data_IF_519825430657
#
_entry.id   IF_519825430657
#
_cell.length_a   1.000
_cell.length_b   1.000
_cell.length_c   1.000
_cell.angle_alpha   90.00
_cell.angle_beta   90.00
_cell.angle_gamma   90.00
#
_symmetry.space_group_name_H-M   'P 1'
#
loop_
_entity.id
_entity.type
_entity.pdbx_description
1 polymer ?
#
# COMPACT_ATOMS: atom_id res chain seq x y z
N UNK A 1 10.41 -20.36 14.62
CA UNK A 1 9.86 -19.28 13.52
C UNK A 1 10.18 -17.81 14.31
N UNK A 2 10.81 -17.06 13.22
CA UNK A 2 10.31 -15.33 13.72
C UNK A 2 9.44 -14.77 13.82
N UNK A 3 8.70 -14.13 14.95
CA UNK A 3 7.59 -13.38 14.83
C UNK A 3 7.29 -13.03 13.75
N UNK A 4 6.05 -12.38 13.26
CA UNK A 4 5.33 -12.02 12.36
C UNK A 4 5.88 -10.79 12.37
N UNK A 5 5.78 -9.66 12.69
CA UNK A 5 6.19 -8.26 12.65
C UNK A 5 7.74 -8.02 12.74
N UNK A 6 8.78 -9.14 13.76
CA UNK A 6 9.78 -8.96 13.35
C UNK A 6 10.50 -9.57 11.82
N UNK A 7 9.75 -10.71 11.68
CA UNK A 7 10.09 -10.67 10.15
C UNK A 7 9.68 -9.88 8.75
N UNK A 8 8.82 -8.86 8.88
CA UNK A 8 8.61 -8.11 8.39
C UNK A 8 9.43 -6.67 8.52
N UNK A 9 10.03 -6.78 9.42
CA UNK A 9 10.90 -5.74 9.97
C UNK A 9 11.97 -5.71 9.22
N UNK A 10 12.82 -6.90 9.34
CA UNK A 10 13.77 -7.54 8.68
C UNK A 10 13.64 -7.57 7.30
N UNK A 11 12.44 -7.80 6.37
CA UNK A 11 12.46 -8.06 4.83
C UNK A 11 12.28 -6.42 4.80
N UNK A 12 11.62 -5.48 5.39
CA UNK A 12 11.43 -4.39 4.83
C UNK A 12 12.83 -3.80 5.04
N UNK A 13 14.04 -4.32 5.58
CA UNK A 13 15.11 -3.73 5.78
C UNK A 13 15.98 -4.36 4.65
N UNK A 14 16.05 -5.01 4.47
CA UNK A 14 16.99 -5.93 3.30
C UNK A 14 16.36 -5.90 2.03
N UNK A 15 15.19 -4.94 1.73
CA UNK A 15 14.91 -4.43 0.64
C UNK A 15 14.94 -3.24 0.53
N UNK A 16 15.43 -2.70 1.47
CA UNK A 16 15.51 -0.40 1.35
C UNK A 16 16.66 -0.73 0.93
N UNK A 17 17.88 -1.50 1.74
CA UNK A 17 18.72 -1.27 0.94
C UNK A 17 19.33 -1.71 -0.41
N UNK A 18 18.13 -2.22 -1.03
CA UNK A 18 18.22 -2.08 -2.68
C UNK A 18 17.94 -1.03 -3.29
N UNK A 19 17.29 -0.08 -2.73
CA UNK A 19 16.59 1.24 -3.66
C UNK A 19 17.68 2.72 -2.33
N UNK A 20 18.46 2.63 -1.74
CA UNK A 20 19.51 3.51 -1.06
C UNK A 20 20.22 4.33 -2.30
N UNK A 21 20.62 3.67 -3.14
CA UNK A 21 21.63 4.02 -4.23
C UNK A 21 20.56 4.57 -5.44
N UNK A 22 20.97 4.45 -6.44
CA UNK A 22 20.03 4.12 -8.09
C UNK A 22 19.59 2.78 -8.13
N UNK A 23 18.68 2.50 -8.93
CA UNK A 23 17.68 1.15 -9.33
C UNK A 23 18.17 0.86 -9.86
N UNK A 24 19.04 -0.78 -9.40
CA UNK A 24 20.20 -1.49 -10.18
C UNK A 24 19.29 -3.15 -10.07
N UNK A 25 18.70 -3.31 -11.33
CA UNK A 25 17.88 -4.45 -11.84
C UNK A 25 18.84 -5.68 -11.54
N UNK A 26 20.01 -5.83 -12.23
CA UNK A 26 20.97 -6.51 -12.34
C UNK A 26 21.22 -7.05 -10.45
N UNK A 27 21.92 -5.96 -9.99
CA UNK A 27 21.71 -6.42 -8.42
C UNK A 27 20.73 -6.92 -7.99
N UNK A 28 19.97 -6.45 -7.99
CA UNK A 28 17.69 -6.82 -7.51
C UNK A 28 17.99 -8.46 -8.11
N UNK A 29 18.17 -9.20 -9.22
CA UNK A 29 18.48 -10.46 -9.59
C UNK A 29 19.23 -10.86 -9.03
N UNK A 30 20.66 -10.63 -9.40
CA UNK A 30 21.45 -10.95 -8.48
C UNK A 30 21.60 -11.59 -6.95
N UNK A 31 20.72 -11.13 -6.39
CA UNK A 31 20.42 -10.96 -4.96
C UNK A 31 19.33 -11.99 -4.86
N UNK A 32 18.05 -12.04 -5.46
CA UNK A 32 16.77 -13.17 -6.06
C UNK A 32 17.75 -14.36 -5.96
N UNK A 33 18.45 -14.51 -7.25
CA UNK A 33 18.70 -16.20 -7.42
C UNK A 33 20.04 -16.83 -6.96
N UNK A 34 20.69 -15.67 -6.42
CA UNK A 34 21.64 -16.36 -4.80
C UNK A 34 21.31 -16.25 -3.52
N UNK A 35 19.68 -16.10 -3.86
CA UNK A 35 18.62 -16.23 -2.52
C UNK A 35 19.24 -15.56 -1.53
N UNK A 36 20.50 -14.54 -0.95
CA UNK A 36 21.39 -14.13 -0.30
C UNK A 36 20.04 -12.99 0.37
N UNK A 37 19.63 -13.27 1.71
CA UNK A 37 18.50 -12.89 2.83
C UNK A 37 18.94 -13.23 3.93
N UNK A 38 19.81 -13.99 4.30
CA UNK A 38 20.38 -14.25 5.51
C UNK A 38 18.98 -14.82 5.68
N UNK A 39 18.47 -15.20 7.17
CA UNK A 39 18.15 -16.19 7.58
C UNK A 39 16.80 -16.26 6.92
N UNK A 40 16.18 -15.02 6.21
CA UNK A 40 14.82 -15.37 5.86
C UNK A 40 14.57 -16.38 4.99
N UNK A 41 12.96 -16.96 5.06
CA UNK A 41 13.22 -18.37 4.02
C UNK A 41 11.80 -17.97 3.33
N UNK A 42 11.40 -18.80 2.35
CA UNK A 42 10.36 -18.74 1.68
C UNK A 42 9.05 -18.44 3.05
N UNK A 43 8.94 -19.30 4.12
CA UNK A 43 7.85 -18.93 4.78
C UNK A 43 7.54 -16.95 5.34
N UNK A 44 8.85 -16.81 5.30
CA UNK A 44 8.83 -15.29 5.80
C UNK A 44 8.64 -14.30 4.79
N UNK A 45 8.39 -14.47 3.61
CA UNK A 45 8.08 -13.81 2.39
C UNK A 45 6.94 -14.01 2.30
N UNK A 46 6.51 -15.54 1.93
CA UNK A 46 5.23 -15.71 2.12
C UNK A 46 3.99 -14.85 3.27
N UNK A 47 4.24 -15.10 4.50
CA UNK A 47 4.15 -13.63 5.09
C UNK A 47 4.23 -12.76 4.87
N UNK A 48 4.91 -12.08 4.85
CA UNK A 48 5.33 -10.61 4.17
C UNK A 48 4.34 -10.20 3.10
N UNK A 49 3.69 -10.96 2.13
CA UNK A 49 3.01 -11.32 0.65
C UNK A 49 1.57 -10.34 1.47
N UNK A 50 1.14 -11.22 2.59
CA UNK A 50 -0.35 -10.28 3.62
C UNK A 50 -0.32 -9.27 4.08
N UNK A 51 1.35 -9.18 4.72
CA UNK A 51 1.48 -7.75 5.17
C UNK A 51 1.35 -6.50 4.00
N UNK A 52 1.53 -6.98 2.81
CA UNK A 52 2.07 -5.87 1.69
C UNK A 52 0.32 -5.19 1.01
N UNK A 53 -0.38 -6.61 1.00
CA UNK A 53 -1.65 -6.45 0.69
C UNK A 53 -2.27 -6.07 1.85
N UNK A 54 -2.14 -6.23 3.22
CA UNK A 54 -2.84 -5.69 3.47
C UNK A 54 -2.36 -3.86 3.99
N UNK A 55 -1.25 -3.78 3.54
CA UNK A 55 -0.99 -1.99 3.51
C UNK A 55 -1.42 -1.38 2.29
N UNK A 56 -1.54 -1.98 1.42
CA UNK A 56 -2.02 -1.94 0.21
C UNK A 56 -3.85 -1.33 0.34
N UNK A 57 -4.30 -2.09 0.82
CA UNK A 57 -5.98 -2.45 1.25
C UNK A 57 -6.43 -1.71 1.84
N UNK A 58 -5.90 -1.19 3.34
CA UNK A 58 -5.61 0.20 4.35
C UNK A 58 -5.50 1.16 3.57
N UNK A 59 -4.73 1.67 2.42
CA UNK A 59 -4.05 2.49 2.38
C UNK A 59 -5.34 3.48 1.02
N UNK A 60 -5.78 2.10 0.55
CA UNK A 60 -6.51 2.39 -0.62
C UNK A 60 -8.15 2.34 -0.87
N UNK A 61 -8.06 2.44 0.35
CA UNK A 61 -9.46 1.89 1.19
C UNK A 61 -10.85 3.11 0.81
N UNK A 62 -10.66 3.74 0.00
CA UNK A 62 -11.47 5.07 -0.31
C UNK A 62 -12.01 4.65 -1.33
N UNK A 63 -11.22 4.11 -2.44
CA UNK A 63 -11.47 3.51 -3.59
C UNK A 63 -12.33 2.75 -4.01
N UNK A 64 -12.59 1.24 -3.18
CA UNK A 64 -13.98 1.22 -3.46
C UNK A 64 -14.96 1.27 -2.57
N UNK A 65 -15.02 2.23 -1.01
CA UNK A 65 -15.99 1.73 0.06
C UNK A 65 -16.66 2.74 0.09
N UNK A 66 -15.98 3.93 -0.47
CA UNK A 66 -17.04 5.74 -0.02
C UNK A 66 -16.82 6.10 -1.10
N UNK A 67 -15.43 7.01 -1.45
CA UNK A 67 -15.51 8.13 -2.63
C UNK A 67 -15.68 7.91 -4.34
N UNK A 68 -15.07 6.66 -4.59
CA UNK A 68 -14.83 6.78 -6.07
C UNK A 68 -15.99 5.81 -6.40
N UNK A 69 -15.61 4.21 -6.24
CA UNK A 69 -16.13 3.43 -7.67
C UNK A 69 -17.55 3.28 -7.01
N UNK A 70 -18.13 3.19 -5.32
CA UNK A 70 -19.21 3.42 -4.93
C UNK A 70 -20.14 4.68 -5.12
N UNK A 71 -19.68 5.95 -5.36
CA UNK A 71 -20.31 7.20 -5.33
C UNK A 71 -20.25 6.99 -6.88
N UNK A 72 -19.61 6.72 -8.00
CA UNK A 72 -20.12 6.91 -9.38
C UNK A 72 -20.73 5.74 -9.89
N UNK A 73 -21.09 4.59 -9.13
CA UNK A 73 -21.88 3.42 -9.60
C UNK A 73 -20.81 2.89 -10.83
N UNK A 74 -19.72 3.08 -10.83
CA UNK A 74 -19.20 2.74 -11.81
C UNK A 74 -18.55 1.46 -11.56
N UNK A 75 -18.86 0.40 -10.40
CA UNK A 75 -18.29 -0.72 -9.78
C UNK A 75 -19.31 -1.43 -9.32
N UNK A 76 -20.28 -1.92 -9.92
CA UNK A 76 -20.92 -3.34 -9.01
C UNK A 76 -19.71 -4.60 -8.83
N UNK A 77 -19.54 -4.79 -7.73
CA UNK A 77 -18.50 -5.92 -7.62
C UNK A 77 -19.06 -7.67 -8.11
N UNK A 78 -20.17 -7.84 -8.26
CA UNK A 78 -21.18 -8.96 -8.02
C UNK A 78 -22.28 -9.34 -9.10
N UNK A 79 -22.30 -8.57 -10.15
CA UNK A 79 -23.86 -9.71 -10.93
C UNK A 79 -23.29 -10.43 -11.99
N UNK A 80 -21.69 -10.80 -11.94
CA UNK A 80 -20.89 -11.98 -13.07
C UNK A 80 -19.39 -11.98 -12.47
N UNK A 81 -18.92 -11.81 -11.28
CA UNK A 81 -17.68 -11.80 -10.52
C UNK A 81 -17.13 -13.30 -11.03
N UNK A 82 -16.66 -13.73 -12.11
CA UNK A 82 -15.75 -14.57 -12.56
C UNK A 82 -14.48 -13.64 -12.61
N UNK A 83 -13.96 -13.42 -11.31
CA UNK A 83 -12.37 -13.51 -11.59
C UNK A 83 -11.74 -14.07 -12.14
N UNK A 84 -11.21 -13.01 -13.05
CA UNK A 84 -10.34 -13.79 -14.26
C UNK A 84 -9.01 -13.76 -13.60
N UNK A 85 -9.01 -14.78 -12.78
CA UNK A 85 -7.93 -15.35 -12.09
C UNK A 85 -6.66 -16.09 -12.49
N UNK A 86 -6.18 -14.86 -13.76
CA UNK A 86 -5.40 -15.81 -14.61
C UNK A 86 -4.00 -16.31 -14.54
N UNK A 87 -3.97 -15.81 -12.81
CA UNK A 87 -1.99 -15.71 -12.15
C UNK A 87 -2.90 -16.93 -11.19
N UNK A 88 -3.84 -17.59 -10.94
CA UNK A 88 -3.94 -18.46 -10.17
C UNK A 88 -4.76 -19.80 -10.87
N UNK A 89 -4.47 -21.01 -10.93
CA UNK A 89 -5.16 -22.04 -11.35
C UNK A 89 -6.35 -22.22 -10.44
N UNK A 90 -7.06 -21.29 -10.26
CA UNK A 90 -8.37 -21.65 -8.77
C UNK A 90 -8.75 -23.02 -9.13
N UNK A 91 -9.06 -23.69 -10.42
CA UNK A 91 -9.42 -25.02 -9.93
C UNK A 91 -8.85 -26.21 -8.95
N UNK A 92 -7.04 -25.86 -9.30
CA UNK A 92 -6.18 -26.80 -8.91
C UNK A 92 -6.03 -26.22 -7.25
N UNK A 93 -6.43 -25.31 -7.18
CA UNK A 93 -6.74 -24.63 -5.07
C UNK A 93 -7.53 -24.88 -5.17
N UNK A 94 -8.91 -24.93 -5.49
CA UNK A 94 -9.80 -25.60 -4.82
C UNK A 94 -9.83 -26.93 -4.63
N UNK A 95 -9.43 -27.55 -5.29
CA UNK A 95 -9.54 -29.03 -5.12
C UNK A 95 -8.56 -29.42 -4.64
N UNK A 96 -7.30 -28.85 -4.32
CA UNK A 96 -6.44 -29.07 -2.80
C UNK A 96 -6.86 -28.87 -1.82
N UNK A 97 -7.64 -27.63 -1.45
CA UNK A 97 -8.38 -27.46 -0.40
C UNK A 97 -9.17 -28.47 0.00
N UNK A 98 -10.26 -28.65 -0.84
CA UNK A 98 -11.64 -29.61 -0.66
C UNK A 98 -11.10 -30.73 -0.31
N UNK A 99 -9.58 -31.38 -0.62
CA UNK A 99 -8.74 -32.55 -0.32
C UNK A 99 -8.24 -32.60 0.61
N UNK A 100 -7.73 -31.44 1.47
CA UNK A 100 -6.66 -31.36 2.68
C UNK A 100 -7.39 -30.81 4.02
N UNK A 101 -8.76 -30.06 3.46
CA UNK A 101 -9.18 -29.29 4.70
C UNK A 101 -10.66 -29.72 5.06
N UNK A 102 -11.47 -29.60 5.88
CA UNK A 102 -12.86 -30.41 6.19
C UNK A 102 -13.64 -28.98 6.28
N UNK A 103 -13.52 -28.66 5.20
CA UNK A 103 -14.63 -27.38 4.53
C UNK A 103 -14.63 -27.42 3.49
N UNK A 104 -15.37 -27.09 2.22
CA UNK A 104 -16.23 -27.58 1.05
C UNK A 104 -16.17 -25.83 0.37
N UNK A 105 -15.23 -25.67 -0.55
CA UNK A 105 -15.33 -24.60 -1.39
C UNK A 105 -16.44 -24.59 -2.86
N UNK A 106 -17.72 -24.18 -2.52
CA UNK A 106 -18.74 -24.61 -3.29
C UNK A 106 -18.64 -23.14 -4.94
N UNK A 107 -17.80 -23.52 -5.20
CA UNK A 107 -17.50 -22.08 -6.48
C UNK A 107 -16.59 -21.68 -6.37
N UNK A 108 -16.71 -20.10 -6.69
CA UNK A 108 -15.71 -18.83 -6.89
C UNK A 108 -16.75 -17.64 -6.16
N UNK A 109 -16.95 -17.09 -5.13
CA UNK A 109 -17.66 -16.14 -5.05
C UNK A 109 -17.22 -15.50 -3.33
N UNK A 110 -16.18 -15.93 -2.90
CA UNK A 110 -16.06 -16.10 -1.01
C UNK A 110 -13.91 -15.00 -1.66
N UNK A 111 -14.19 -14.75 -0.53
CA UNK A 111 -12.48 -13.94 -0.04
C UNK A 111 -12.15 -14.86 1.49
N UNK A 112 -13.15 -14.93 2.24
CA UNK A 112 -13.56 -15.44 3.34
C UNK A 112 -14.37 -16.20 3.54
N UNK A 113 -14.10 -17.89 4.21
CA UNK A 113 -15.00 -19.00 4.28
C UNK A 113 -15.49 -19.04 5.62
N UNK A 114 -15.69 -20.53 5.57
CA UNK A 114 -16.45 -20.41 7.45
C UNK A 114 -16.85 -19.67 8.45
N UNK A 115 -17.42 -18.64 7.46
CA UNK A 115 -17.29 -17.27 8.70
C UNK A 115 -18.71 -17.20 9.74
N UNK A 116 -18.47 -16.81 10.50
CA UNK A 116 -19.77 -16.53 11.84
C UNK A 116 -19.48 -14.85 11.90
N UNK A 117 -20.42 -14.45 12.34
CA UNK A 117 -21.62 -14.65 11.07
C UNK A 117 -21.37 -14.64 9.94
N UNK A 118 -22.25 -15.41 9.11
CA UNK A 118 -22.24 -15.14 7.71
C UNK A 118 -22.46 -14.11 7.26
N UNK A 119 -21.62 -13.43 6.20
CA UNK A 119 -21.36 -12.33 5.24
C UNK A 119 -22.35 -11.96 4.64
N UNK A 120 -23.42 -10.73 4.72
CA UNK A 120 -24.48 -10.42 3.62
C UNK A 120 -23.99 -10.13 2.21
N UNK A 121 -22.96 -10.28 2.35
CA UNK A 121 -22.41 -10.29 0.86
C UNK A 121 -20.70 -9.83 0.37
N UNK A 122 -20.17 -9.69 -0.79
CA UNK A 122 -18.97 -9.59 -0.55
C UNK A 122 -18.29 -8.43 -0.04
N UNK A 123 -19.15 -7.31 0.04
CA UNK A 123 -18.81 -5.99 0.71
C UNK A 123 -18.52 -6.42 2.20
N UNK A 124 -19.17 -6.95 2.73
CA UNK A 124 -19.49 -7.32 3.97
C UNK A 124 -17.72 -8.19 4.53
N UNK A 125 -17.67 -9.27 3.39
CA UNK A 125 -16.16 -9.85 3.51
C UNK A 125 -15.00 -9.00 3.43
N UNK A 126 -15.17 -7.77 2.42
CA UNK A 126 -14.07 -6.95 2.18
C UNK A 126 -13.54 -6.12 3.73
N UNK A 127 -15.22 -5.62 4.03
CA UNK A 127 -14.80 -4.27 4.89
C UNK A 127 -14.27 -5.62 6.59
N UNK A 128 -15.02 -6.43 6.07
CA UNK A 128 -14.39 -7.76 7.61
C UNK A 128 -12.83 -7.46 7.35
N UNK A 129 -12.20 -8.24 6.42
CA UNK A 129 -11.05 -8.77 6.38
C UNK A 129 -9.93 -7.21 6.55
N UNK A 130 -10.58 -5.87 5.60
CA UNK A 130 -9.83 -4.67 5.97
C UNK A 130 -9.86 -4.31 7.05
N UNK A 131 -11.16 -4.59 7.88
CA UNK A 131 -11.09 -4.60 9.90
C UNK A 131 -9.70 -5.14 10.46
N UNK A 132 -9.86 -6.71 10.14
CA UNK A 132 -8.74 -7.94 10.24
C UNK A 132 -7.26 -7.01 9.79
N UNK A 133 -6.95 -6.45 8.78
CA UNK A 133 -5.68 -6.30 8.68
C UNK A 133 -5.26 -4.81 9.69
N UNK A 134 -6.61 -3.91 9.80
CA UNK A 134 -6.37 -2.80 10.35
C UNK A 134 -6.09 -2.72 11.96
N UNK A 135 -5.94 -3.63 12.52
CA UNK A 135 -6.29 -3.85 14.21
C UNK A 135 -5.25 -5.02 14.24
N UNK A 136 -4.80 -5.74 13.47
CA UNK A 136 -4.18 -6.78 13.70
C UNK A 136 -4.20 -7.91 13.94
N UNK A 137 -6.02 -8.05 13.65
CA UNK A 137 -6.63 -9.29 14.22
C UNK A 137 -6.73 -10.53 12.75
N UNK A 138 -5.66 -10.62 12.33
CA UNK A 138 -5.63 -12.06 11.70
C UNK A 138 -4.21 -12.49 12.14
N UNK A 139 -4.40 -13.99 11.30
CA UNK A 139 -3.08 -14.73 12.14
C UNK A 139 -3.55 -16.28 11.83
N UNK A 140 -2.78 -16.89 12.70
CA UNK A 140 -3.18 -18.77 11.89
C UNK A 140 -2.63 -19.21 10.98
N UNK A 141 -1.26 -18.77 10.46
CA UNK A 141 -1.19 -18.95 8.61
C UNK A 141 -0.87 -20.45 8.48
N UNK A 142 -1.68 -21.10 7.86
CA UNK A 142 -1.22 -22.61 7.05
C UNK A 142 -0.22 -22.46 5.76
N UNK A 143 -0.18 -23.33 5.81
CA UNK A 143 1.14 -23.06 4.08
C UNK A 143 0.86 -24.60 3.78
N UNK A 144 1.26 -24.95 2.47
CA UNK A 144 1.67 -26.33 1.82
C UNK A 144 3.30 -25.92 1.86
N UNK A 145 4.03 -27.36 1.90
CA UNK A 145 5.22 -27.34 1.36
C UNK A 145 5.84 -26.76 0.03
N UNK A 146 6.47 -26.40 0.02
CA UNK A 146 8.06 -25.83 0.57
C UNK A 146 7.78 -24.50 1.23
N UNK A 147 6.52 -24.39 1.85
CA UNK A 147 6.38 -23.08 2.52
C UNK A 147 5.46 -21.47 2.24
N UNK A 148 4.97 -22.12 1.47
CA UNK A 148 3.74 -21.26 0.28
C UNK A 148 1.92 -20.82 1.18
N UNK A 149 2.35 -19.78 1.62
CA UNK A 149 1.15 -19.50 2.62
C UNK A 149 -0.44 -19.92 1.39
N UNK A 150 -1.50 -20.07 1.87
CA UNK A 150 -2.84 -20.62 1.81
C UNK A 150 -3.94 -20.34 2.41
N UNK A 151 -3.74 -20.30 3.21
CA UNK A 151 -5.27 -19.66 3.95
C UNK A 151 -4.27 -19.25 5.15
N UNK A 152 -5.34 -18.14 6.08
CA UNK A 152 -4.89 -17.61 7.28
C UNK A 152 -6.34 -17.34 8.05
N UNK A 153 -6.21 -17.17 9.58
CA UNK A 153 -7.82 -17.13 10.20
C UNK A 153 -7.49 -15.53 10.51
N UNK A 154 -9.04 -14.60 10.35
CA UNK A 154 -9.25 -13.69 10.56
C UNK A 154 -9.96 -13.69 11.80
N UNK A 155 -10.01 -13.16 12.82
CA UNK A 155 -11.00 -12.75 14.14
C UNK A 155 -10.79 -11.32 14.46
N UNK A 156 -11.77 -10.97 14.13
CA UNK A 156 -12.22 -8.96 14.41
C UNK A 156 -13.37 -9.11 15.74
N UNK A 157 -12.44 -8.22 16.48
CA UNK A 157 -12.31 -7.32 18.33
C UNK A 157 -13.26 -6.93 18.35
N UNK A 158 -13.99 -6.69 18.82
CA UNK A 158 -14.18 -5.04 18.95
C UNK A 158 -14.87 -4.99 20.57
N UNK A 159 -14.03 -3.79 21.34
CA UNK A 159 -13.88 -3.65 22.80
C UNK A 159 -13.46 -4.78 23.32
N UNK A 160 -12.74 -6.20 22.86
CA UNK A 160 -12.48 -7.17 23.27
C UNK A 160 -13.13 -8.27 23.19
N UNK A 161 -14.54 -7.93 22.51
CA UNK A 161 -15.65 -8.90 21.80
C UNK A 161 -15.30 -9.25 20.61
N UNK A 162 -15.54 -10.72 20.34
CA UNK A 162 -15.19 -11.47 19.56
C UNK A 162 -16.48 -10.78 18.41
N UNK A 163 -16.86 -10.56 17.53
CA UNK A 163 -17.47 -9.63 16.14
C UNK A 163 -17.91 -10.60 15.60
N UNK A 164 -16.68 -11.03 14.57
CA UNK A 164 -16.45 -12.41 13.65
C UNK A 164 -15.27 -13.29 13.43
N UNK A 165 -15.27 -13.93 12.86
CA UNK A 165 -14.37 -14.72 12.57
C UNK A 165 -14.77 -15.49 10.93
N UNK A 166 -13.17 -16.11 10.88
CA UNK A 166 -13.21 -16.54 9.20
C UNK A 166 -11.90 -16.94 8.75
N UNK A 167 -11.87 -18.19 7.51
CA UNK A 167 -10.80 -18.19 6.86
C UNK A 167 -10.46 -17.41 5.55
N UNK A 168 -9.60 -16.65 5.42
CA UNK A 168 -8.86 -15.96 4.40
C UNK A 168 -8.37 -16.57 3.27
N UNK A 169 -8.78 -17.03 2.06
CA UNK A 169 -7.85 -17.62 1.01
C UNK A 169 -6.83 -16.99 0.42
N UNK A 170 -6.13 -17.20 1.12
CA UNK A 170 -4.53 -16.25 0.75
C UNK A 170 -3.92 -15.86 -0.81
N UNK A 171 -4.08 -16.94 -1.75
CA UNK A 171 -4.33 -16.28 -3.07
C UNK A 171 -5.32 -15.61 -3.79
N UNK A 172 -6.45 -16.22 -3.35
CA UNK A 172 -7.39 -15.44 -3.62
C UNK A 172 -7.71 -13.82 -3.41
N UNK A 173 -7.55 -13.62 -2.06
CA UNK A 173 -7.21 -12.56 -1.79
C UNK A 173 -5.78 -11.73 -1.93
N UNK A 174 -4.97 -11.84 -2.38
CA UNK A 174 -3.45 -11.44 -2.74
C UNK A 174 -4.19 -11.04 -4.24
N UNK A 175 -4.74 -11.84 -4.98
CA UNK A 175 -4.98 -11.48 -6.50
C UNK A 175 -5.89 -10.14 -7.06
N UNK A 176 -7.33 -10.50 -5.94
CA UNK A 176 -8.06 -9.45 -5.51
C UNK A 176 -7.60 -8.01 -5.38
N UNK A 177 -6.82 -8.38 -4.32
CA UNK A 177 -6.00 -7.16 -3.91
C UNK A 177 -5.36 -6.23 -5.00
N UNK A 178 -4.54 -7.17 -5.84
CA UNK A 178 -3.15 -6.61 -7.22
C UNK A 178 -4.45 -5.98 -8.00
N UNK A 179 -5.97 -6.45 -8.15
CA UNK A 179 -6.61 -5.97 -9.38
C UNK A 179 -7.39 -4.51 -8.92
N UNK A 180 -8.25 -4.80 -7.67
CA UNK A 180 -9.19 -3.97 -7.46
C UNK A 180 -8.58 -2.95 -6.47
N UNK A 181 -7.69 -3.11 -5.50
CA UNK A 181 -6.84 -2.13 -4.79
C UNK A 181 -5.82 -1.00 -5.46
N UNK A 182 -4.86 -1.96 -6.68
CA UNK A 182 -4.10 -1.20 -7.32
C UNK A 182 -4.43 -0.01 -8.34
N UNK A 183 -3.94 1.04 -8.54
CA UNK A 183 -4.20 2.13 -9.35
C UNK A 183 -3.62 1.91 -11.09
N UNK A 184 -2.22 0.99 -10.69
CA UNK A 184 -1.52 0.56 -12.21
C UNK A 184 -2.00 0.06 -13.05
N UNK A 185 -2.42 0.49 -14.01
CA UNK A 185 -3.28 0.02 -15.38
C UNK A 185 -3.46 -0.82 -15.74
N UNK A 186 -2.13 -1.78 -16.08
CA UNK A 186 -1.58 -2.85 -16.51
C UNK A 186 -1.96 -4.05 -15.80
N UNK A 187 -2.06 -3.75 -14.31
CA UNK A 187 -2.71 -5.36 -13.59
C UNK A 187 -4.29 -4.45 -12.67
N UNK A 188 -4.10 -3.65 -12.41
CA UNK A 188 -5.60 -2.66 -11.35
C UNK A 188 -6.70 -2.10 -12.25
N UNK A 189 -7.20 -1.67 -11.58
CA UNK A 189 -8.44 -0.90 -11.91
C UNK A 189 -7.88 0.89 -11.71
N UNK A 190 -7.83 1.97 -12.69
CA UNK A 190 -7.27 3.10 -12.51
C UNK A 190 -8.22 4.00 -12.67
N UNK A 191 -8.89 4.86 -11.50
CA UNK A 191 -9.72 5.16 -10.97
C UNK A 191 -9.47 6.88 -11.49
N UNK A 192 -8.48 6.78 -11.43
CA UNK A 192 -7.70 8.24 -12.02
C UNK A 192 -6.70 8.47 -12.49
N UNK A 193 -6.14 9.20 -13.57
CA UNK A 193 -4.67 9.02 -13.99
C UNK A 193 -4.06 10.75 -13.86
N UNK A 194 -2.61 10.93 -13.09
CA UNK A 194 -2.00 11.61 -13.14
C UNK A 194 -0.77 11.90 -14.13
N UNK A 195 -0.42 13.49 -14.94
CA UNK A 195 0.71 13.24 -15.46
C UNK A 195 1.52 15.01 -15.47
N UNK A 196 2.42 14.99 -16.03
CA UNK A 196 2.75 16.44 -16.28
C UNK A 196 2.97 16.42 -17.83
N UNK A 197 2.52 17.71 -18.24
CA UNK A 197 3.46 17.88 -19.23
C UNK A 197 3.23 19.64 -19.30
N UNK A 198 3.60 19.93 -20.92
CA UNK A 198 3.45 21.50 -21.26
C UNK A 198 2.03 21.63 -22.14
N UNK A 199 1.55 21.28 -22.21
CA UNK A 199 0.16 21.16 -22.82
C UNK A 199 -0.69 21.28 -21.76
N UNK A 200 -2.00 22.36 -22.06
CA UNK A 200 -3.19 22.26 -20.91
C UNK A 200 -3.98 21.82 -22.06
N UNK A 201 -5.18 20.73 -21.40
CA UNK A 201 -5.93 19.87 -21.99
C UNK A 201 -7.31 20.66 -21.01
N UNK A 202 -6.87 21.58 -20.51
CA UNK A 202 -8.46 22.56 -20.22
C UNK A 202 -8.76 22.88 -21.09
N UNK A 203 -7.66 23.91 -21.76
CA UNK A 203 -7.39 25.15 -22.42
C UNK A 203 -7.30 24.93 -23.93
N UNK A 204 -6.63 23.82 -24.07
CA UNK A 204 -6.22 22.90 -25.68
C UNK A 204 -4.93 23.56 -26.03
N UNK A 205 -4.29 24.28 -25.04
CA UNK A 205 -2.87 24.93 -25.78
C UNK A 205 -1.82 24.43 -24.78
N UNK A 206 -0.38 24.76 -26.05
CA UNK A 206 0.46 24.37 -25.38
C UNK A 206 0.66 26.06 -24.24
N UNK A 207 1.69 25.87 -23.25
CA UNK A 207 1.47 26.53 -21.75
C UNK A 207 3.35 27.17 -21.82
N UNK A 208 3.86 28.06 -21.39
CA UNK A 208 5.23 28.12 -21.41
C UNK A 208 6.25 27.33 -20.25
N UNK A 209 5.01 27.16 -19.49
CA UNK A 209 5.49 25.97 -17.90
C UNK A 209 4.73 24.90 -17.80
N UNK A 210 5.05 23.96 -17.19
CA UNK A 210 5.03 22.86 -16.82
C UNK A 210 3.60 22.74 -16.21
N UNK A 211 2.88 21.93 -16.29
CA UNK A 211 0.95 21.92 -15.93
C UNK A 211 1.20 20.42 -15.27
N UNK A 212 0.31 20.17 -14.06
CA UNK A 212 0.21 18.80 -13.48
C UNK A 212 -1.31 18.68 -14.00
N UNK A 213 -1.65 17.41 -14.46
CA UNK A 213 -2.86 17.30 -15.36
C UNK A 213 -3.77 15.99 -14.13
N UNK A 214 -4.76 16.21 -13.56
CA UNK A 214 -5.36 15.04 -13.07
C UNK A 214 -6.67 14.31 -13.93
N UNK A 215 -6.54 13.18 -14.58
CA UNK A 215 -8.20 12.88 -14.82
C UNK A 215 -8.82 11.83 -14.53
N UNK A 216 -9.59 12.21 -14.20
CA UNK A 216 -10.96 11.14 -13.54
C UNK A 216 -12.12 10.53 -14.76
N UNK A 217 -12.54 9.89 -14.40
CA UNK A 217 -13.50 9.17 -15.40
C UNK A 217 -15.40 9.60 -14.81
N UNK A 218 -15.86 10.28 -15.29
CA UNK A 218 -17.51 10.56 -14.50
C UNK A 218 -18.87 9.95 -14.97
N UNK A 219 -18.58 9.15 -16.01
CA UNK A 219 -19.85 8.64 -16.45
C UNK A 219 -20.36 7.52 -15.65
N UNK A 220 -21.41 7.91 -15.36
CA UNK A 220 -21.56 6.20 -13.90
C UNK A 220 -22.67 5.42 -15.07
N UNK A 221 -22.76 5.44 -16.31
CA UNK A 221 -23.18 4.67 -17.25
C UNK A 221 -22.66 3.59 -17.55
N UNK A 222 -20.73 3.88 -17.50
CA UNK A 222 -19.83 2.70 -18.05
C UNK A 222 -19.59 2.44 -16.80
N UNK A 223 -19.27 0.73 -16.98
CA UNK A 223 -18.88 0.38 -15.29
C UNK A 223 -17.68 -0.88 -15.95
N UNK A 224 -16.78 -0.63 -14.50
CA UNK A 224 -15.75 -2.22 -15.05
C UNK A 224 -16.42 -3.44 -14.98
N UNK A 225 -16.12 -3.66 -16.42
CA UNK A 225 -16.74 -5.26 -16.39
C UNK A 225 -15.24 -6.22 -17.31
N UNK A 226 -15.43 -7.03 -16.68
CA UNK A 226 -14.07 -8.01 -16.45
C UNK A 226 -14.45 -8.65 -18.08
N UNK A 227 -12.88 -8.31 -18.89
CA UNK A 227 -12.84 -8.54 -20.55
C UNK A 227 -13.29 -7.23 -21.19
N UNK A 228 -14.16 -6.24 -20.79
CA UNK A 228 -14.11 -4.86 -21.89
C UNK A 228 -13.25 -3.67 -21.15
N UNK A 229 -12.69 -3.16 -21.96
CA UNK A 229 -11.52 -2.21 -21.72
C UNK A 229 -12.68 -1.24 -21.11
N UNK A 230 -12.27 -0.74 -20.06
CA UNK A 230 -12.36 0.38 -19.26
C UNK A 230 -12.20 1.87 -19.86
N UNK A 231 -12.64 2.74 -20.22
CA UNK A 231 -11.65 3.94 -20.95
C UNK A 231 -10.69 4.61 -19.80
N UNK A 232 -10.35 4.30 -18.71
CA UNK A 232 -9.38 4.70 -17.96
C UNK A 232 -8.51 3.35 -18.13
N UNK A 233 -8.35 2.61 -18.58
CA UNK A 233 -7.51 1.25 -19.11
C UNK A 233 -6.73 1.97 -20.42
N UNK A 234 -7.98 1.92 -21.38
CA UNK A 234 -7.64 2.63 -22.58
C UNK A 234 -6.71 3.71 -22.60
N UNK A 235 -6.94 4.76 -21.04
CA UNK A 235 -5.91 6.01 -21.27
C UNK A 235 -3.94 5.75 -21.62
N UNK A 236 -3.65 4.02 -21.72
CA UNK A 236 -2.27 4.05 -21.48
C UNK A 236 -1.90 4.06 -22.92
N UNK A 237 -2.73 3.42 -23.88
CA UNK A 237 -2.98 3.56 -25.23
C UNK A 237 -2.54 5.18 -25.97
N UNK A 238 -2.33 6.30 -24.96
CA UNK A 238 -2.22 7.46 -25.34
C UNK A 238 -1.07 8.31 -24.43
N UNK A 239 -0.68 7.55 -23.38
CA UNK A 239 0.48 8.06 -22.16
C UNK A 239 1.43 7.77 -22.96
N UNK A 240 1.79 6.93 -23.62
CA UNK A 240 2.91 6.54 -24.51
C UNK A 240 3.83 7.58 -25.03
N UNK A 241 2.54 8.22 -25.50
CA UNK A 241 3.04 8.76 -26.71
C UNK A 241 3.17 10.63 -26.65
N UNK A 242 2.99 11.11 -25.15
CA UNK A 242 2.98 12.96 -24.56
C UNK A 242 4.01 13.19 -24.91
N UNK A 243 5.08 13.01 -25.12
CA UNK A 243 6.56 12.98 -25.55
C UNK A 243 6.19 13.72 -26.80
N UNK A 244 5.63 13.48 -27.56
CA UNK A 244 5.30 14.36 -29.14
C UNK A 244 4.10 14.93 -28.93
N UNK A 245 3.98 15.84 -29.99
CA UNK A 245 2.74 16.86 -30.26
C UNK A 245 1.81 16.27 -30.70
N UNK A 246 1.78 15.38 -31.38
CA UNK A 246 1.24 14.45 -32.31
C UNK A 246 0.02 13.32 -31.44
N UNK A 247 1.13 12.39 -29.77
CA UNK A 247 0.31 12.09 -28.83
C UNK A 247 -0.16 12.75 -27.84
N UNK A 248 0.36 13.90 -27.80
CA UNK A 248 -0.76 15.26 -27.49
C UNK A 248 -1.79 15.44 -27.67
N UNK A 249 -1.66 15.72 -29.44
CA UNK A 249 -3.28 15.38 -29.59
C UNK A 249 -4.30 14.97 -29.64
N UNK A 250 -3.73 13.19 -29.54
CA UNK A 250 -4.16 12.20 -29.74
C UNK A 250 -5.13 11.75 -28.34
N UNK A 251 -4.04 12.28 -27.18
CA UNK A 251 -4.74 12.38 -25.71
C UNK A 251 -5.89 13.48 -25.31
N UNK A 252 -5.32 14.79 -26.18
CA UNK A 252 -6.71 15.71 -26.02
C UNK A 252 -7.94 15.55 -27.01
N UNK A 253 -7.64 15.04 -28.12
CA UNK A 253 -9.01 14.26 -28.57
C UNK A 253 -9.84 13.37 -27.71
N UNK A 254 -9.18 12.28 -27.41
CA UNK A 254 -9.63 11.34 -26.26
C UNK A 254 -10.30 11.85 -25.22
N UNK A 255 -9.05 13.12 -24.84
CA UNK A 255 -9.98 13.41 -23.31
C UNK A 255 -11.37 14.42 -23.50
N UNK A 256 -11.46 15.31 -24.75
CA UNK A 256 -12.44 16.12 -24.92
C UNK A 256 -13.57 15.35 -25.28
N UNK A 257 -14.37 15.00 -24.32
CA UNK A 257 -15.72 14.40 -24.17
C UNK A 257 -16.01 14.59 -22.42
N UNK A 258 -17.34 14.43 -22.57
CA UNK A 258 -18.08 15.30 -21.15
C UNK A 258 -17.89 13.41 -20.26
N UNK A 259 -17.24 12.81 -20.48
CA UNK A 259 -17.09 11.78 -19.73
C UNK A 259 -15.54 11.90 -18.91
N UNK A 260 -15.13 12.58 -19.32
CA UNK A 260 -13.90 12.90 -18.43
C UNK A 260 -14.04 14.47 -17.45
N UNK A 261 -13.38 14.05 -16.70
CA UNK A 261 -12.89 15.64 -15.53
C UNK A 261 -11.57 15.63 -15.55
N UNK A 262 -10.92 16.59 -16.49
CA UNK A 262 -9.47 17.45 -16.47
C UNK A 262 -9.41 18.15 -15.30
N UNK A 263 -8.78 18.30 -14.42
CA UNK A 263 -8.12 19.63 -13.31
C UNK A 263 -6.55 19.41 -14.00
N UNK A 264 -6.44 20.56 -13.76
CA UNK A 264 -4.46 21.23 -13.76
C UNK A 264 -4.51 22.84 -12.70
N UNK A 265 -3.55 22.40 -12.37
CA UNK A 265 -2.62 22.84 -12.07
C UNK A 265 -1.48 23.56 -12.55
N UNK A 266 -0.94 24.29 -12.29
CA UNK A 266 0.30 25.26 -12.54
C UNK A 266 1.15 24.65 -11.52
N UNK A 267 2.59 24.32 -12.11
CA UNK A 267 3.84 23.82 -11.18
C UNK A 267 4.37 25.75 -10.94
N UNK A 268 3.97 25.14 -9.23
CA UNK A 268 5.22 26.73 -8.55
C UNK A 268 6.28 26.40 -8.52
N UNK A 269 7.26 27.66 -8.93
CA UNK A 269 8.35 27.68 -9.44
C UNK A 269 8.77 27.31 -7.83
N UNK A 270 8.60 28.05 -6.86
CA UNK A 270 9.02 28.10 -5.60
C UNK A 270 8.84 26.65 -5.04
N UNK A 271 7.98 26.06 -5.27
CA UNK A 271 7.53 24.45 -5.40
C UNK A 271 8.58 23.36 -5.72
N UNK A 272 9.31 23.78 -7.32
CA UNK A 272 10.45 23.45 -7.25
C UNK A 272 11.53 23.66 -7.40
N UNK A 273 11.44 24.61 -6.72
CA UNK A 273 12.88 25.07 -6.36
C UNK A 273 13.10 24.55 -4.86
N UNK A 274 11.99 24.26 -4.22
CA UNK A 274 12.01 22.97 -2.91
C UNK A 274 12.30 21.76 -3.23
N UNK A 275 12.00 21.67 -4.06
CA UNK A 275 12.16 19.83 -4.57
C UNK A 275 13.46 20.05 -4.99
N UNK A 276 14.25 20.41 -5.77
CA UNK A 276 15.26 20.65 -6.07
C UNK A 276 16.41 20.52 -5.29
N UNK A 277 15.98 21.40 -3.77
CA UNK A 277 17.19 21.08 -2.53
C UNK A 277 16.68 19.63 -2.14
N UNK A 278 15.67 19.31 -2.36
CA UNK A 278 15.49 17.86 -1.75
C UNK A 278 16.01 17.05 -2.39
N UNK A 279 16.14 16.80 -3.69
CA UNK A 279 16.98 16.03 -4.89
C UNK A 279 18.11 16.15 -4.52
N UNK A 280 19.37 17.16 -4.37
CA UNK A 280 20.20 17.45 -3.98
C UNK A 280 20.49 16.40 -2.89
N UNK A 281 19.84 16.73 -1.82
CA UNK A 281 20.01 16.26 -0.32
C UNK A 281 20.11 14.66 -0.36
N UNK A 282 18.59 14.87 -1.04
CA UNK A 282 19.10 12.62 -1.46
C UNK A 282 20.02 12.36 -2.49
N UNK A 283 21.20 12.80 -2.35
CA UNK A 283 21.74 12.41 -3.83
C UNK A 283 21.19 11.59 -4.93
N UNK A 284 20.41 12.50 -5.48
CA UNK A 284 19.50 12.30 -6.78
C UNK A 284 19.98 13.21 -8.08
N UNK A 285 19.59 12.86 -9.24
CA UNK A 285 19.67 13.53 -10.28
C UNK A 285 18.57 14.07 -10.82
N UNK A 286 18.57 15.27 -11.98
CA UNK A 286 16.82 16.19 -12.03
C UNK A 286 16.08 15.43 -12.33
N UNK A 287 16.58 14.19 -13.30
CA UNK A 287 15.30 13.36 -13.91
C UNK A 287 14.34 12.92 -12.62
N UNK A 288 14.86 12.70 -11.43
CA UNK A 288 13.36 12.28 -10.34
C UNK A 288 12.37 13.57 -10.44
N UNK A 289 12.90 14.71 -10.78
CA UNK A 289 11.88 15.61 -10.38
C UNK A 289 10.72 15.77 -10.77
N UNK A 290 9.98 15.31 -11.93
CA UNK A 290 8.86 15.37 -12.29
C UNK A 290 8.03 14.37 -11.45
N UNK A 291 8.72 12.76 -11.01
CA UNK A 291 8.23 11.86 -10.13
C UNK A 291 8.13 12.45 -8.87
N UNK A 292 9.05 13.18 -7.98
CA UNK A 292 8.98 13.67 -6.62
C UNK A 292 7.59 14.48 -6.56
N UNK A 293 7.12 15.45 -7.60
CA UNK A 293 6.58 16.84 -8.03
C UNK A 293 5.28 15.88 -7.86
N UNK A 294 4.93 14.90 -8.41
CA UNK A 294 3.77 13.91 -9.17
C UNK A 294 3.36 13.10 -7.62
N UNK A 295 4.62 12.43 -7.18
CA UNK A 295 4.04 11.99 -5.95
C UNK A 295 3.55 13.06 -5.02
N UNK A 296 4.08 13.93 -4.56
CA UNK A 296 3.26 15.07 -3.78
C UNK A 296 2.00 15.94 -4.16
N UNK A 297 1.58 15.89 -5.18
CA UNK A 297 0.74 16.30 -5.48
C UNK A 297 -0.55 15.35 -6.27
N UNK A 298 -0.47 14.05 -6.51
CA UNK A 298 -0.97 12.74 -6.38
C UNK A 298 -0.47 11.28 -5.27
N UNK A 299 -0.52 11.48 -3.93
CA UNK A 299 0.32 10.64 -3.61
C UNK A 299 -0.13 9.36 -3.60
N UNK A 300 -1.51 9.41 -3.69
CA UNK A 300 -2.47 8.10 -3.69
C UNK A 300 -1.88 7.24 -5.01
N UNK A 301 -1.97 7.96 -5.81
CA UNK A 301 -1.04 6.94 -7.26
C UNK A 301 0.40 6.43 -7.07
N UNK A 302 1.05 7.40 -6.63
CA UNK A 302 2.50 6.96 -6.65
C UNK A 302 2.71 6.20 -5.33
N UNK A 303 1.77 5.93 -4.63
CA UNK A 303 2.52 5.17 -3.13
C UNK A 303 1.20 4.10 -3.76
N UNK A 304 0.76 3.81 -4.77
CA UNK A 304 -0.47 2.26 -4.92
C UNK A 304 0.93 1.82 -5.98
N UNK A 305 2.07 2.43 -6.63
CA UNK A 305 2.77 2.01 -7.74
C UNK A 305 3.61 1.48 -6.53
N UNK A 306 4.33 2.00 -5.32
CA UNK A 306 4.86 1.78 -4.56
C UNK A 306 4.84 0.51 -4.25
N UNK A 307 3.50 0.14 -3.71
CA UNK A 307 3.09 -1.48 -3.92
C UNK A 307 3.48 -2.27 -4.27
N UNK A 308 2.44 -1.79 -5.11
CA UNK A 308 2.68 -3.06 -6.97
C UNK A 308 3.87 -3.63 -7.14
N UNK A 309 5.24 -2.70 -7.03
CA UNK A 309 6.43 -2.68 -7.40
C UNK A 309 7.07 -3.81 -6.35
N UNK A 310 6.93 -3.44 -4.76
CA UNK A 310 7.34 -4.11 -4.19
C UNK A 310 6.32 -5.36 -3.69
N UNK A 311 5.67 -5.83 -3.93
CA UNK A 311 4.61 -6.78 -4.51
C UNK A 311 5.22 -7.77 -5.38
N UNK A 312 5.33 -7.40 -6.83
CA UNK A 312 5.93 -7.89 -7.90
C UNK A 312 7.16 -8.33 -7.15
N UNK A 313 8.13 -7.76 -6.69
CA UNK A 313 9.80 -8.14 -6.44
C UNK A 313 9.11 -9.08 -4.95
N UNK A 314 8.69 -9.01 -4.24
CA UNK A 314 8.18 -10.37 -3.63
C UNK A 314 7.76 -11.43 -3.86
N UNK A 315 6.69 -10.94 -4.93
CA UNK A 315 5.98 -12.71 -5.81
C UNK A 315 7.33 -13.27 -6.67
N UNK A 316 8.07 -12.24 -7.11
CA UNK A 316 9.48 -12.82 -8.00
C UNK A 316 10.74 -13.93 -6.92
N UNK A 317 10.48 -13.12 -5.58
CA UNK A 317 11.14 -14.09 -4.31
C UNK A 317 10.60 -15.37 -4.52
N UNK A 318 9.50 -15.29 -3.62
CA UNK A 318 8.82 -16.51 -3.65
C UNK A 318 8.88 -17.28 -5.03
N UNK A 319 8.66 -17.09 -5.89
CA UNK A 319 8.89 -18.11 -7.32
C UNK A 319 9.93 -18.61 -7.40
N UNK A 320 11.01 -17.69 -6.70
CA UNK A 320 12.72 -17.95 -7.03
C UNK A 320 12.65 -19.17 -5.89
N UNK A 321 12.25 -19.20 -4.72
CA UNK A 321 12.63 -19.79 -3.84
C UNK A 321 11.33 -21.29 -3.72
N UNK A 322 10.32 -21.58 -4.18
CA UNK A 322 9.54 -22.37 -4.60
C UNK A 322 9.88 -22.76 -5.60
N UNK A 323 9.98 -22.60 -7.25
CA UNK A 323 10.92 -23.35 -7.90
C UNK A 323 12.29 -23.96 -7.40
N UNK A 324 13.41 -23.30 -6.98
CA UNK A 324 14.47 -23.74 -6.27
C UNK A 324 14.27 -25.19 -5.42
N UNK A 325 13.04 -25.30 -4.30
CA UNK A 325 13.17 -25.98 -3.52
C UNK A 325 12.25 -27.11 -4.90
N UNK A 326 11.64 -27.26 -5.57
CA UNK A 326 11.10 -28.27 -6.12
C UNK A 326 11.84 -28.65 -7.25
N UNK A 327 13.04 -28.45 -7.53
CA UNK A 327 14.22 -28.33 -8.40
C UNK A 327 13.85 -27.74 -10.00
N UNK A 328 12.88 -27.02 -10.01
CA UNK A 328 12.04 -26.21 -11.27
C UNK A 328 12.57 -25.11 -11.65
N UNK A 329 13.81 -25.00 -10.91
CA UNK A 329 14.23 -23.39 -11.29
C UNK A 329 14.14 -23.23 -12.57
N UNK A 330 14.53 -23.61 -13.69
CA UNK A 330 15.33 -23.05 -14.82
C UNK A 330 14.02 -23.50 -15.90
N UNK A 331 13.32 -24.07 -15.40
CA UNK A 331 11.62 -23.59 -15.95
C UNK A 331 10.86 -22.43 -16.09
N UNK A 332 11.12 -21.49 -14.85
CA UNK A 332 10.11 -20.48 -14.82
C UNK A 332 11.49 -19.67 -14.83
N UNK A 333 12.53 -19.61 -14.46
CA UNK A 333 13.64 -18.30 -14.55
C UNK A 333 13.55 -17.15 -15.49
N UNK A 334 13.12 -17.24 -16.75
CA UNK A 334 12.95 -16.65 -17.68
C UNK A 334 11.45 -15.80 -17.82
N UNK A 335 10.57 -16.29 -16.99
CA UNK A 335 9.31 -15.41 -16.53
C UNK A 335 9.69 -14.64 -15.05
N UNK A 336 10.75 -14.89 -14.33
CA UNK A 336 11.13 -14.61 -12.97
C UNK A 336 11.82 -13.25 -13.54
N UNK A 337 13.06 -13.27 -14.76
CA UNK A 337 13.68 -12.44 -15.14
C UNK A 337 12.87 -11.09 -15.49
N UNK A 338 11.94 -11.47 -16.97
CA UNK A 338 11.11 -10.20 -17.65
C UNK A 338 10.68 -9.71 -16.57
N UNK A 339 9.69 -10.69 -15.77
CA UNK A 339 8.98 -9.96 -14.60
C UNK A 339 9.81 -8.45 -13.69
N UNK A 340 10.95 -9.27 -13.59
CA UNK A 340 12.19 -8.34 -12.60
C UNK A 340 12.53 -7.32 -13.74
N UNK A 341 12.62 -7.46 -15.03
CA UNK A 341 13.11 -6.31 -15.69
C UNK A 341 12.20 -5.07 -15.56
N UNK A 342 10.54 -5.22 -15.28
CA UNK A 342 9.84 -4.60 -15.82
C UNK A 342 9.54 -3.15 -14.53
N UNK A 343 10.33 -3.78 -13.39
CA UNK A 343 11.05 -2.92 -12.28
C UNK A 343 11.56 -1.80 -12.75
N UNK A 344 12.15 -1.62 -13.57
CA UNK A 344 13.05 -0.37 -14.43
C UNK A 344 12.08 0.35 -14.69
N UNK A 345 10.65 0.53 -14.79
CA UNK A 345 9.94 1.75 -14.98
C UNK A 345 9.50 2.55 -14.19
N UNK A 346 9.98 2.12 -12.63
CA UNK A 346 10.06 3.49 -11.48
C UNK A 346 11.56 3.54 -11.14
N UNK A 347 12.57 3.67 -11.97
CA UNK A 347 13.95 4.04 -11.80
C UNK A 347 14.08 5.86 -11.19
N UNK A 348 12.64 6.70 -11.96
CA UNK A 348 12.81 7.89 -11.74
C UNK A 348 12.09 8.17 -10.57
N UNK A 349 11.39 7.31 -9.84
CA UNK A 349 10.58 7.33 -8.53
C UNK A 349 11.73 7.00 -7.24
N UNK A 350 12.64 6.52 -7.30
CA UNK A 350 13.28 6.40 -6.76
C UNK A 350 13.72 6.87 -5.08
N UNK A 351 13.48 8.25 -5.22
CA UNK A 351 13.88 9.23 -4.04
C UNK A 351 11.88 8.85 -3.14
N UNK A 352 11.06 9.12 -4.04
CA UNK A 352 9.94 8.52 -3.22
C UNK A 352 9.69 7.35 -2.84
N UNK A 353 10.43 6.51 -3.33
CA UNK A 353 10.34 5.35 -3.16
C UNK A 353 11.20 5.19 -1.49
N UNK A 354 12.36 5.54 -1.35
CA UNK A 354 13.29 5.51 -0.03
C UNK A 354 12.30 6.21 1.26
N UNK A 355 11.29 7.22 0.93
CA UNK A 355 10.19 7.59 2.00
C UNK A 355 9.25 6.61 2.33
N UNK A 356 9.08 6.02 0.80
CA UNK A 356 7.90 5.03 1.13
C UNK A 356 8.03 3.68 2.15
N UNK A 357 9.42 3.17 1.63
CA UNK A 357 10.01 2.35 2.67
C UNK A 357 9.82 2.84 4.22
N UNK A 358 10.32 3.95 4.84
CA UNK A 358 9.86 4.59 6.16
C UNK A 358 8.52 4.03 6.34
N UNK A 359 7.63 4.70 5.22
CA UNK A 359 5.90 4.32 5.67
C UNK A 359 5.73 2.76 5.88
N UNK A 360 6.09 2.25 5.17
CA UNK A 360 5.92 0.55 5.28
C UNK A 360 6.77 0.49 6.40
N UNK A 361 7.69 0.63 7.51
CA UNK A 361 8.31 0.46 8.33
C UNK A 361 7.43 1.43 9.82
N UNK A 362 6.49 2.21 9.16
CA UNK A 362 5.30 2.65 9.84
C UNK A 362 3.75 1.92 10.04
N UNK A 363 3.72 1.76 8.80
CA UNK A 363 2.76 0.04 8.76
C UNK A 363 2.98 -0.81 9.77
N UNK A 364 4.24 -1.49 10.05
CA UNK A 364 5.02 -2.41 11.03
C UNK A 364 5.01 -1.80 12.40
N UNK A 365 5.28 -0.99 12.28
CA UNK A 365 5.28 -0.15 13.93
C UNK A 365 3.84 -0.12 14.36
N UNK A 366 2.25 0.68 13.54
CA UNK A 366 1.30 0.15 14.12
C UNK A 366 0.45 -0.86 14.17
N UNK A 367 0.75 -1.93 13.95
CA UNK A 367 0.74 -3.30 14.02
C UNK A 367 1.41 -3.55 15.25
N UNK A 368 2.77 -3.35 15.68
CA UNK A 368 3.29 -3.61 17.05
C UNK A 368 2.12 -3.01 17.98
N UNK A 369 1.93 -1.93 18.00
CA UNK A 369 1.20 -1.32 19.18
C UNK A 369 -0.65 -1.73 18.99
N UNK A 370 -1.12 -2.74 18.23
CA UNK A 370 -1.79 -3.42 18.66
C UNK A 370 -1.36 -5.20 18.98
N UNK A 371 0.05 -5.21 18.91
CA UNK A 371 0.36 -6.75 19.54
C UNK A 371 0.06 -7.35 20.50
N UNK A 372 -0.53 -8.01 20.37
CA UNK A 372 -0.78 -8.93 22.52
C UNK A 372 0.71 -10.25 22.34
N UNK A 373 1.13 -10.31 21.28
CA UNK A 373 2.01 -11.81 21.84
C UNK A 373 3.26 -11.37 21.99
N UNK A 374 3.62 -10.06 21.08
CA UNK A 374 5.45 -9.69 21.66
C UNK A 374 5.10 -8.81 23.14
N UNK A 375 6.19 -8.95 23.90
CA UNK A 375 6.30 -7.70 24.98
C UNK A 375 5.62 -6.27 25.49
N UNK A 376 4.79 -5.40 25.97
CA UNK A 376 4.59 -4.63 25.62
C UNK A 376 5.39 -3.02 25.62
N UNK A 377 5.25 -2.26 24.32
CA UNK A 377 6.37 -1.12 24.14
C UNK A 377 6.57 -0.79 25.19
N UNK A 378 8.01 -0.52 25.40
CA UNK A 378 8.44 0.40 26.61
C UNK A 378 8.24 1.59 25.60
N UNK A 379 7.42 2.60 26.06
CA UNK A 379 7.66 4.26 25.33
C UNK A 379 8.68 5.14 25.89
N UNK A 380 9.14 4.70 26.47
CA UNK A 380 10.68 5.20 27.44
C UNK A 380 11.42 5.51 26.51
N UNK A 381 11.98 4.96 25.33
CA UNK A 381 12.94 4.69 24.79
C UNK A 381 12.24 5.47 23.42
N UNK A 382 11.52 5.90 22.80
CA UNK A 382 10.87 6.97 22.06
C UNK A 382 11.12 8.45 21.96
N UNK A 383 12.04 8.84 20.83
CA UNK A 383 11.87 10.34 20.64
C UNK A 383 10.52 10.96 19.84
N UNK A 384 9.48 11.50 20.95
CA UNK A 384 8.49 12.43 19.81
C UNK A 384 8.93 14.05 19.91
N UNK A 385 9.88 14.17 20.41
CA UNK A 385 10.65 15.32 20.30
C UNK A 385 10.46 16.94 18.92
N UNK A 386 10.36 15.69 17.88
CA UNK A 386 10.59 16.19 16.29
C UNK A 386 8.71 16.41 15.40
N UNK A 387 7.63 15.62 16.55
CA UNK A 387 6.34 15.86 16.43
C UNK A 387 5.77 16.83 16.61
N UNK A 388 5.45 17.15 15.96
CA UNK A 388 4.25 18.66 15.69
C UNK A 388 2.78 18.63 15.72
N UNK A 389 2.24 18.84 16.69
CA UNK A 389 0.64 18.98 16.92
C UNK A 389 -0.08 20.29 17.91
N UNK A 390 -1.84 19.81 17.57
CA UNK A 390 -1.93 21.21 18.95
C UNK A 390 -2.39 20.51 20.34
N UNK A 391 -1.56 21.02 21.35
CA UNK A 391 -1.06 21.33 22.85
C UNK A 391 -2.70 20.85 22.85
N UNK A 392 -3.83 21.45 22.76
CA UNK A 392 -5.72 20.75 22.70
C UNK A 392 -5.48 19.39 23.28
N UNK A 393 -5.12 18.86 21.77
CA UNK A 393 -5.41 18.04 21.05
C UNK A 393 -4.77 16.91 22.17
N UNK A 394 -3.12 17.08 22.61
CA UNK A 394 -2.92 16.09 23.71
C UNK A 394 -3.18 16.31 25.14
N UNK A 395 -3.97 17.68 25.50
CA UNK A 395 -4.23 17.64 26.68
C UNK A 395 -6.10 17.01 26.96
N UNK A 396 -6.89 17.12 25.74
CA UNK A 396 -8.37 16.56 25.99
C UNK A 396 -7.71 15.30 25.92
N UNK A 397 -6.66 14.41 25.18
CA UNK A 397 -6.56 13.06 25.65
C UNK A 397 -5.52 12.97 26.63
N UNK A 398 -4.84 13.47 27.28
CA UNK A 398 -4.73 13.09 28.74
C UNK A 398 -5.75 13.23 29.58
N UNK A 399 -6.80 14.23 29.71
CA UNK A 399 -8.31 14.40 30.29
C UNK A 399 -9.13 12.97 30.06
N UNK A 400 -9.38 12.48 28.87
CA UNK A 400 -9.82 11.18 28.50
C UNK A 400 -8.86 10.13 29.30
N UNK A 401 -7.73 10.60 29.13
CA UNK A 401 -6.81 8.92 29.44
C UNK A 401 -7.44 8.59 31.51
N UNK A 402 -7.47 9.90 32.16
CA UNK A 402 -7.56 10.00 33.66
C UNK A 402 -8.94 10.03 33.82
N UNK A 403 -10.20 10.29 33.05
CA UNK A 403 -11.20 10.18 33.38
C UNK A 403 -11.64 8.66 33.17
N UNK A 404 -11.05 7.53 32.33
CA UNK A 404 -11.45 6.13 31.70
C UNK A 404 -10.72 5.12 33.19
N UNK A 405 -9.33 5.57 33.53
CA UNK A 405 -8.71 4.79 34.38
C UNK A 405 -8.80 5.44 35.91
N UNK A 406 -8.98 6.83 36.26
CA UNK A 406 -9.16 7.35 37.60
C UNK A 406 -7.38 6.88 37.92
N UNK A 407 -7.49 7.66 39.00
CA UNK A 407 -6.17 7.35 40.05
C UNK A 407 -5.37 5.89 40.01
N UNK A 408 -6.49 5.23 39.54
CA UNK A 408 -5.98 3.25 39.51
C UNK A 408 -4.74 2.92 38.87
N UNK A 409 -4.60 3.09 38.29
CA UNK A 409 -3.44 2.96 37.04
C UNK A 409 -2.56 4.53 37.53
N UNK A 410 -1.25 4.39 38.42
CA UNK A 410 -0.02 5.38 38.19
C UNK A 410 0.34 5.59 36.70
N UNK A 411 0.37 6.63 36.14
CA UNK A 411 0.60 6.78 34.81
C UNK A 411 1.96 5.93 34.75
N UNK A 412 2.20 4.87 34.62
CA UNK A 412 4.08 4.19 34.21
C UNK A 412 4.73 5.28 33.39
N UNK A 413 4.03 5.75 32.22
CA UNK A 413 4.57 5.82 31.00
C UNK A 413 4.35 7.20 30.73
N UNK A 414 5.23 8.05 29.41
CA UNK A 414 5.31 9.27 29.22
C UNK A 414 3.77 9.17 28.46
N UNK A 415 2.76 9.99 28.26
CA UNK A 415 1.37 10.52 27.71
C UNK A 415 1.56 10.69 26.65
N UNK A 416 2.35 11.83 26.61
CA UNK A 416 2.80 12.49 25.12
C UNK A 416 3.03 11.45 24.20
N UNK A 417 4.43 10.72 24.23
CA UNK A 417 4.30 9.62 23.52
C UNK A 417 3.59 8.89 23.18
N UNK A 418 2.58 8.07 23.93
CA UNK A 418 1.15 7.34 23.70
C UNK A 418 0.46 8.31 23.01
N UNK A 419 0.12 9.56 23.62
CA UNK A 419 -0.31 10.13 22.15
C UNK A 419 0.06 10.20 21.02
N UNK A 420 1.08 10.41 20.69
CA UNK A 420 1.77 10.81 18.91
C UNK A 420 1.98 9.28 18.54
N UNK A 421 2.23 8.20 19.27
CA UNK A 421 2.12 6.73 18.99
C UNK A 421 0.47 6.25 18.16
N UNK A 422 -0.57 6.65 18.82
CA UNK A 422 -1.46 6.45 19.30
C UNK A 422 -1.91 6.74 18.10
N UNK A 423 -2.16 8.01 17.57
CA UNK A 423 -2.33 9.02 16.62
C UNK A 423 -1.99 8.81 15.43
N UNK A 424 -0.40 8.53 15.25
CA UNK A 424 -0.03 7.21 13.92
C UNK A 424 -0.51 5.97 13.89
N UNK A 425 -0.56 5.48 14.59
CA UNK A 425 -1.42 3.79 14.29
C UNK A 425 -3.02 4.63 13.57
N UNK A 426 -3.73 5.00 14.41
CA UNK A 426 -4.79 5.24 14.36
C UNK A 426 -5.07 6.02 12.78
N UNK A 427 -4.27 7.00 12.49
CA UNK A 427 -4.41 7.42 10.94
C UNK A 427 -3.94 6.16 10.10
N UNK A 428 -3.28 5.37 10.14
CA UNK A 428 -2.07 4.41 9.42
C UNK A 428 -3.24 3.16 9.18
N UNK A 429 -4.13 2.66 10.32
CA UNK A 429 -4.90 1.46 10.60
C UNK A 429 -6.48 2.12 9.64
N UNK A 430 -6.64 3.65 9.06
CA UNK A 430 -7.61 4.23 8.08
C UNK A 430 -7.20 4.91 6.64
N UNK A 431 -5.48 4.49 6.74
CA UNK A 431 -4.98 5.37 5.49
C UNK A 431 -4.95 6.74 5.42
N UNK A 432 -5.20 7.50 6.16
CA UNK A 432 -4.93 8.88 6.07
C UNK A 432 -3.99 9.43 6.85
N UNK A 433 -3.09 9.45 5.78
CA UNK A 433 -1.57 10.56 6.06
C UNK A 433 -1.03 11.04 4.40
N UNK A 434 -0.74 12.13 4.45
CA UNK A 434 -0.59 12.87 3.52
C UNK A 434 1.13 13.49 3.78
N UNK A 435 1.75 13.63 2.02
CA UNK A 435 2.98 14.27 2.17
C UNK A 435 2.64 16.26 1.75
N UNK A 436 3.55 16.95 2.29
CA UNK A 436 3.87 17.97 2.17
C UNK A 436 5.24 18.23 1.81
N UNK A 437 5.73 19.55 1.85
CA UNK A 437 7.28 19.92 1.45
C UNK A 437 7.41 21.19 2.94
N UNK A 438 8.10 21.19 3.23
CA UNK A 438 8.92 22.62 3.84
C UNK A 438 10.16 22.74 3.86
N UNK A 439 10.28 23.72 3.28
CA UNK A 439 11.90 24.78 2.38
C UNK A 439 12.59 23.65 1.60
N UNK A 440 13.34 22.63 2.66
CA UNK A 440 14.02 21.38 1.85
C UNK A 440 13.82 20.40 2.61
N UNK A 441 12.46 19.73 3.10
CA UNK A 441 11.90 18.58 3.74
C UNK A 441 11.00 18.19 2.87
N UNK A 442 11.07 16.83 3.06
CA UNK A 442 9.10 16.31 2.69
C UNK A 442 8.72 16.37 4.21
N UNK A 443 7.73 16.65 4.30
CA UNK A 443 6.64 16.85 5.57
C UNK A 443 5.49 15.19 5.41
N UNK A 444 5.50 14.67 5.90
CA UNK A 444 4.41 13.68 6.32
C UNK A 444 3.70 14.27 7.59
N UNK A 445 2.09 13.82 6.93
CA UNK A 445 1.00 14.50 8.14
C UNK A 445 0.46 13.42 8.37
N UNK A 446 -0.56 12.88 9.92
CA UNK A 446 -0.91 11.35 10.43
C UNK A 446 -2.49 12.09 10.68
N UNK A 447 -3.20 11.71 9.97
CA UNK A 447 -4.90 12.56 10.16
C UNK A 447 -5.36 11.53 11.36
N UNK A 448 -5.44 11.44 12.28
CA UNK A 448 -6.55 10.79 13.15
C UNK A 448 -7.88 11.52 12.82
N UNK A 449 -9.04 10.96 12.53
CA UNK A 449 -10.41 11.54 11.89
C UNK A 449 -11.58 10.70 12.68
N UNK A 450 -11.93 10.87 13.66
CA UNK A 450 -13.38 10.59 14.40
C UNK A 450 -14.32 11.40 14.77
N UNK A 451 -14.97 10.68 14.64
CA UNK A 451 -16.82 11.50 14.32
C UNK A 451 -16.93 12.96 14.05
N UNK A 452 -16.07 13.50 12.58
CA UNK A 452 -15.63 14.80 12.61
C UNK A 452 -14.82 15.81 12.92
N UNK A 453 -14.34 14.82 14.25
CA UNK A 453 -12.78 15.61 14.74
C UNK A 453 -11.82 15.15 13.83
N UNK A 454 -10.51 16.07 13.45
CA UNK A 454 -9.59 16.09 12.96
C UNK A 454 -8.49 15.84 14.08
N UNK A 455 -7.30 15.21 14.37
CA UNK A 455 -6.35 15.63 15.51
C UNK A 455 -5.08 15.13 14.10
N UNK A 456 -4.43 16.35 13.76
CA UNK A 456 -3.01 15.88 13.33
C UNK A 456 -1.97 15.77 13.74
N UNK A 457 -1.30 15.01 13.63
CA UNK A 457 0.37 14.75 13.82
C UNK A 457 1.23 14.98 12.41
N UNK A 458 2.38 15.92 12.45
CA UNK A 458 3.03 16.08 11.69
C UNK A 458 4.70 15.99 11.66
N UNK A 459 5.67 15.68 11.16
CA UNK A 459 7.24 15.37 11.38
C UNK A 459 7.37 15.61 10.08
N UNK A 460 8.87 15.78 9.87
CA UNK A 460 9.78 15.47 8.45
C UNK A 460 10.06 13.79 8.26
N UNK A 461 10.06 13.31 6.86
CA UNK A 461 10.40 12.29 6.61
C UNK A 461 12.01 11.94 7.61
N UNK A 462 12.66 12.79 7.55
CA UNK A 462 14.19 12.74 8.15
C UNK A 462 13.82 11.91 9.59
N UNK A 463 13.26 13.05 10.51
CA UNK A 463 12.91 13.12 11.42
C UNK A 463 11.74 11.29 11.70
N UNK A 464 11.02 11.02 11.18
CA UNK A 464 10.56 10.03 10.99
C UNK A 464 10.98 8.90 10.77
N UNK A 465 12.24 8.89 10.15
CA UNK A 465 12.95 7.61 9.46
C UNK A 465 13.81 7.85 10.95
N UNK A 466 14.53 8.59 11.81
CA UNK A 466 15.30 8.41 12.82
C UNK A 466 14.35 8.08 14.32
N UNK A 467 13.03 8.50 14.23
CA UNK A 467 12.04 7.90 15.17
C UNK A 467 11.94 6.48 15.35
N UNK A 468 11.89 6.21 13.81
CA UNK A 468 11.40 4.39 13.82
C UNK A 468 12.94 3.93 13.32
N UNK A 469 14.12 4.33 13.52
CA UNK A 469 15.44 3.62 13.12
C UNK A 469 15.83 3.03 14.55
N UNK A 470 14.80 4.05 15.68
CA UNK A 470 15.70 3.98 16.94
C UNK A 470 14.75 2.67 17.36
N UNK A 471 13.19 2.43 17.16
CA UNK A 471 11.90 1.45 17.47
C UNK A 471 13.10 -0.02 16.92
N UNK A 472 13.14 -0.13 15.28
CA UNK A 472 13.54 -1.37 15.08
C UNK A 472 14.73 -2.13 15.39
N UNK A 473 15.51 -1.37 16.70
CA UNK A 473 16.63 -1.55 17.42
C UNK A 473 16.09 -2.36 18.22
N UNK A 474 15.28 -2.13 18.66
CA UNK A 474 14.54 -2.40 20.03
C UNK A 474 14.01 -3.58 19.98
N UNK A 475 13.40 -3.84 18.41
CA UNK A 475 12.81 -5.17 18.34
C UNK A 475 13.50 -6.38 17.41
N UNK A 476 14.61 -6.04 16.96
CA UNK A 476 15.43 -7.18 16.79
C UNK A 476 16.61 -7.89 17.60
N UNK A 477 16.79 -6.83 18.68
CA UNK A 477 17.85 -7.11 20.05
C UNK A 477 17.24 -8.31 20.37
#
# INVERSE_FOLDING_TARGET
MSHYLISNAKIIEELSKLYEGKLDIDKIKEKIFSRNFGELTLVEFSKFRVFLDASLMIYNRNKLEKEYLKATKQFKYLDNFKMDLKEINYESYRNFINENYNFYLDGFAHLIIDTEPQPGNIYDEIVRLRNAFAHMQYGNFSMCEPGVMILYGIFNKDKGHLKYMGIALEPVIHEFISRYYSNQSVLGLPYKHSFISNFSFKEHEFKPHHVFTVVTFENDSVQYIPGQIHPMIQFLDYQSDLDSEFGLQRMDDFLNSSDFRVEEQILDEKKISVLHNIIEKENGDKEHLPYLYKALCDPETEISNFFVHIRQLNDRIINCFTLYSEGKLEEGKNDILRSLDELQEDSESIIFFRYMFTILKIFNFALRLEDDDLPELDYSELDVSKFVYDDQDMIDFANDYYLKFGNQKMITHDLNKEFVCTKIRNAISHGNFKFDTNYNEVIVSFEDRWNGRVVKIQTSMRDLENFIGDFNSLQIG
#
